data_IF_505096039645
#
_entry.id   IF_505096039645
#
_cell.length_a   1.000
_cell.length_b   1.000
_cell.length_c   1.000
_cell.angle_alpha   90.00
_cell.angle_beta   90.00
_cell.angle_gamma   90.00
#
_symmetry.space_group_name_H-M   'P 1'
#
loop_
_entity.id
_entity.type
_entity.pdbx_description
1 polymer ?
#
# COMPACT_ATOMS: atom_id res chain seq x y z
N UNK A 1 -0.12 1.15 14.67
CA UNK A 1 0.83 0.73 14.05
C UNK A 1 0.74 -0.71 14.32
N UNK A 2 0.52 -1.25 13.29
CA UNK A 2 0.19 -2.61 13.65
C UNK A 2 1.73 -3.41 13.63
N UNK A 3 1.69 -4.33 15.09
CA UNK A 3 3.35 -4.80 15.23
C UNK A 3 3.69 -5.62 14.28
N UNK A 4 3.21 -6.13 13.06
CA UNK A 4 3.58 -6.50 11.64
C UNK A 4 5.03 -6.30 11.65
N UNK A 5 6.18 -6.81 11.78
CA UNK A 5 7.53 -6.01 11.55
C UNK A 5 7.53 -6.23 9.82
N UNK A 6 8.13 -5.32 9.44
CA UNK A 6 8.32 -4.86 7.62
C UNK A 6 9.11 -6.32 7.58
N UNK A 7 8.90 -6.80 6.12
CA UNK A 7 9.21 -7.96 5.25
C UNK A 7 10.09 -7.56 4.00
N UNK A 8 9.93 -8.43 3.05
CA UNK A 8 10.32 -8.59 1.72
C UNK A 8 8.53 -9.32 1.26
N UNK A 9 8.54 -8.29 -0.23
CA UNK A 9 7.77 -8.48 -1.30
C UNK A 9 8.30 -9.02 -2.46
N UNK A 10 7.48 -9.90 -3.23
CA UNK A 10 7.41 -9.74 -4.40
C UNK A 10 6.29 -9.24 -5.35
N UNK A 11 6.30 -8.45 -6.73
CA UNK A 11 5.55 -8.41 -7.26
C UNK A 11 5.43 -8.87 -8.46
N UNK A 12 4.64 -10.17 -8.82
CA UNK A 12 4.50 -10.47 -10.23
C UNK A 12 5.42 -11.28 -9.81
N UNK A 13 6.32 -11.74 -9.21
CA UNK A 13 7.41 -12.38 -9.49
C UNK A 13 9.00 -11.62 -9.30
N UNK A 14 8.68 -9.95 -9.72
CA UNK A 14 9.96 -9.32 -9.25
C UNK A 14 10.45 -8.77 -7.56
N UNK A 15 11.43 -8.88 -7.43
CA UNK A 15 11.48 -8.57 -6.00
C UNK A 15 11.10 -7.06 -5.75
N UNK A 16 10.33 -6.83 -4.81
CA UNK A 16 10.28 -5.21 -4.63
C UNK A 16 11.39 -4.46 -3.91
N UNK A 17 11.55 -3.84 -4.32
CA UNK A 17 13.25 -2.56 -3.96
C UNK A 17 12.63 -0.61 -4.07
N UNK A 18 13.01 -0.20 -2.89
CA UNK A 18 12.18 1.15 -3.02
C UNK A 18 12.98 1.88 -3.99
N UNK A 19 12.62 2.77 -4.97
CA UNK A 19 13.52 2.94 -5.67
C UNK A 19 13.66 4.72 -5.11
N UNK A 20 13.70 4.74 -4.08
CA UNK A 20 14.80 6.17 -3.16
C UNK A 20 15.75 5.75 -2.56
N UNK A 21 15.59 4.48 -1.92
CA UNK A 21 17.11 4.22 -1.04
C UNK A 21 17.23 2.92 -1.29
N UNK A 22 17.28 1.86 -2.27
CA UNK A 22 17.40 1.03 -2.30
C UNK A 22 17.08 -0.26 -1.60
N UNK A 23 16.20 0.06 -0.59
CA UNK A 23 16.14 -1.10 0.70
C UNK A 23 14.91 -1.25 0.41
N UNK A 24 14.40 -3.26 1.15
CA UNK A 24 13.76 -3.90 0.18
C UNK A 24 13.00 -4.50 1.94
N UNK A 25 12.78 -3.97 2.61
CA UNK A 25 11.80 -4.08 3.47
C UNK A 25 10.47 -3.05 3.46
N UNK A 26 9.52 -3.99 4.00
CA UNK A 26 7.97 -2.66 4.15
C UNK A 26 6.93 -3.20 4.88
N UNK A 27 6.64 -2.07 5.53
CA UNK A 27 5.03 -2.57 6.09
C UNK A 27 4.09 -1.72 4.99
N UNK A 28 2.85 -3.20 5.46
CA UNK A 28 1.91 -2.92 4.22
C UNK A 28 0.27 -2.86 5.25
N UNK A 29 -0.21 -2.17 4.19
CA UNK A 29 -1.53 -1.38 4.32
C UNK A 29 -2.20 -1.04 3.30
N UNK A 30 -3.99 -1.57 3.43
CA UNK A 30 -4.80 -1.07 2.53
C UNK A 30 -4.97 0.11 2.74
N UNK A 31 -5.32 0.86 1.40
CA UNK A 31 -6.24 2.22 1.37
C UNK A 31 -7.21 2.63 0.94
N UNK A 32 -8.44 2.73 1.31
CA UNK A 32 -9.18 3.20 0.20
C UNK A 32 -9.58 4.62 -0.14
N UNK A 33 -9.35 4.48 -1.94
CA UNK A 33 -9.09 5.80 -2.44
C UNK A 33 -10.89 5.95 -3.04
N UNK A 34 -11.41 6.75 -1.70
CA UNK A 34 -12.78 7.02 -2.03
C UNK A 34 -12.14 8.64 -2.17
N UNK A 35 -13.13 9.45 -2.45
CA UNK A 35 -13.11 10.65 -3.11
C UNK A 35 -13.90 10.99 -1.18
N UNK A 36 -13.57 12.26 -0.18
CA UNK A 36 -14.34 12.56 0.65
C UNK A 36 -15.81 13.08 0.70
N UNK A 37 -16.68 11.99 0.59
CA UNK A 37 -18.44 12.68 0.02
C UNK A 37 -19.28 11.91 -0.32
N UNK A 38 -18.50 10.54 -0.98
CA UNK A 38 -19.76 9.53 -1.73
C UNK A 38 -19.76 8.65 -0.80
N UNK A 39 -19.28 8.50 0.42
CA UNK A 39 -19.39 7.81 1.41
C UNK A 39 -20.96 8.04 1.99
N UNK A 40 -21.22 9.10 1.69
CA UNK A 40 -22.76 9.52 2.31
C UNK A 40 -24.10 8.92 1.85
N UNK A 41 -23.42 8.44 0.65
CA UNK A 41 -24.65 7.77 -0.67
C UNK A 41 -24.75 6.44 -0.44
N UNK A 42 -24.41 5.83 0.67
CA UNK A 42 -24.55 4.09 0.48
C UNK A 42 -23.69 3.22 -0.85
N UNK A 43 -23.22 3.90 -1.61
CA UNK A 43 -22.04 2.65 -2.61
C UNK A 43 -20.96 2.65 -2.26
N UNK A 44 -20.58 2.02 -0.77
CA UNK A 44 -19.56 1.46 0.14
C UNK A 44 -19.37 0.04 -0.63
N UNK A 45 -19.56 -0.42 -1.67
CA UNK A 45 -19.70 -1.79 -2.20
C UNK A 45 -18.74 -1.42 -3.55
N UNK A 46 -18.53 0.15 -4.43
CA UNK A 46 -17.85 0.44 -5.25
C UNK A 46 -16.18 0.72 -5.35
N UNK A 47 -15.83 0.75 -3.60
CA UNK A 47 -14.45 0.99 -3.22
C UNK A 47 -13.34 0.95 -3.84
N UNK A 48 -12.95 1.21 -4.66
CA UNK A 48 -11.39 0.54 -5.22
C UNK A 48 -9.98 0.70 -3.69
N UNK A 49 -9.40 -0.58 -3.78
CA UNK A 49 -8.79 -0.55 -2.93
C UNK A 49 -7.54 -0.55 -3.06
N UNK A 50 -6.43 0.34 -2.83
CA UNK A 50 -4.30 0.26 -3.31
C UNK A 50 -4.37 -0.44 -2.46
N UNK A 51 -3.17 -1.45 -2.64
CA UNK A 51 -2.35 -1.91 -1.70
C UNK A 51 -1.22 -0.83 -1.62
N UNK A 52 -0.23 -0.55 -0.49
CA UNK A 52 0.63 0.25 -0.43
C UNK A 52 1.36 -0.50 0.82
N UNK A 53 2.68 -0.61 0.09
CA UNK A 53 3.84 -0.68 0.88
C UNK A 53 5.25 0.54 1.13
N UNK A 54 5.51 0.52 1.97
CA UNK A 54 5.90 1.73 3.04
C UNK A 54 7.27 1.24 3.21
N UNK A 55 7.86 1.98 2.65
CA UNK A 55 10.00 1.52 2.90
C UNK A 55 10.39 1.94 4.55
N UNK A 56 10.42 0.57 5.21
CA UNK A 56 10.97 0.73 6.57
C UNK A 56 11.94 1.66 6.89
N UNK A 57 12.87 1.85 5.78
CA UNK A 57 14.15 3.22 5.76
C UNK A 57 13.87 4.15 5.83
N UNK A 58 12.99 4.77 4.57
CA UNK A 58 13.27 6.10 4.48
C UNK A 58 11.74 6.44 4.39
N UNK A 59 10.56 5.90 4.97
CA UNK A 59 9.12 6.05 4.74
C UNK A 59 8.31 6.31 3.53
N UNK A 60 9.05 5.98 2.10
CA UNK A 60 8.52 6.02 1.10
C UNK A 60 7.66 4.67 0.73
N UNK A 61 6.07 5.75 -0.03
CA UNK A 61 4.85 4.65 0.05
C UNK A 61 5.01 4.58 -1.89
N UNK A 62 5.12 3.00 -2.09
CA UNK A 62 4.16 2.78 -3.08
C UNK A 62 3.22 2.57 -3.08
N UNK A 63 2.37 2.97 -3.94
CA UNK A 63 1.14 2.81 -3.93
C UNK A 63 0.78 1.52 -5.58
N UNK A 64 0.17 0.30 -5.30
CA UNK A 64 -0.61 -0.41 -5.92
C UNK A 64 -2.07 -0.54 -6.25
N UNK A 65 -2.37 -0.14 -7.42
CA UNK A 65 -3.81 -0.42 -7.61
C UNK A 65 -4.25 -1.78 -7.63
N UNK A 66 -5.40 -2.30 -6.91
CA UNK A 66 -5.18 -3.64 -6.51
C UNK A 66 -6.25 -3.65 -8.14
N UNK A 67 -5.73 -4.48 -8.84
CA UNK A 67 -6.47 -5.18 -9.73
C UNK A 67 -6.93 -6.36 -10.19
#
# INVERSE_FOLDING_TARGET
MDKRKAKKYEVKGYKLVCPICGHERFWTRKTLMNTPGVTFLGFDWANKEADNYICENCGYIMWFWSK
#
